data_IF_247485843914
#
_entry.id   IF_247485843914
#
_cell.length_a   1.000
_cell.length_b   1.000
_cell.length_c   1.000
_cell.angle_alpha   90.00
_cell.angle_beta   90.00
_cell.angle_gamma   90.00
#
_symmetry.space_group_name_H-M   'P 1'
#
loop_
_entity.id
_entity.type
_entity.pdbx_description
1 polymer ?
#
# COMPACT_ATOMS: atom_id res chain seq x y z
N UNK A 1 13.96 68.09 10.32
CA UNK A 1 12.80 67.43 9.86
C UNK A 1 13.29 66.07 9.48
N UNK A 2 12.90 65.14 10.18
CA UNK A 2 12.92 63.40 9.88
C UNK A 2 12.18 63.17 8.68
N UNK A 3 13.00 62.26 7.69
CA UNK A 3 12.10 62.13 6.78
C UNK A 3 12.25 60.52 6.91
N UNK A 4 11.08 60.01 7.01
CA UNK A 4 10.71 58.86 7.26
C UNK A 4 11.34 57.36 6.33
N UNK A 5 12.35 56.41 6.61
CA UNK A 5 12.29 55.36 6.37
C UNK A 5 11.01 54.87 6.12
N UNK A 6 10.09 55.06 4.75
CA UNK A 6 8.87 54.36 4.46
C UNK A 6 9.46 53.19 3.60
N UNK A 7 9.72 52.11 4.10
CA UNK A 7 9.51 50.24 3.67
C UNK A 7 8.44 50.65 3.46
N UNK A 8 8.09 50.35 2.14
CA UNK A 8 7.07 49.62 1.57
C UNK A 8 6.98 48.23 1.30
N UNK A 9 6.19 47.85 2.50
CA UNK A 9 5.71 46.53 2.64
C UNK A 9 5.01 46.15 1.19
N UNK A 10 5.98 45.22 0.25
CA UNK A 10 4.76 44.78 -0.65
C UNK A 10 5.14 42.85 -0.50
N UNK A 11 4.30 42.28 -0.04
CA UNK A 11 3.66 40.90 0.98
C UNK A 11 3.42 39.98 -0.76
N UNK A 12 4.20 40.21 -1.42
CA UNK A 12 4.10 39.07 -2.58
C UNK A 12 5.04 38.06 -2.21
N UNK A 13 5.01 37.36 -1.83
CA UNK A 13 5.12 35.48 -2.01
C UNK A 13 6.37 35.04 -2.85
N UNK A 14 7.56 35.03 -2.05
CA UNK A 14 8.51 35.39 -2.73
C UNK A 14 9.04 33.88 -2.71
N UNK A 15 8.10 32.93 -3.63
CA UNK A 15 9.07 31.81 -3.92
C UNK A 15 9.87 31.70 -4.48
N UNK A 16 11.13 31.76 -3.50
CA UNK A 16 11.93 31.66 -3.86
C UNK A 16 12.27 30.63 -5.07
N UNK A 17 13.80 31.04 -5.55
CA UNK A 17 13.90 30.66 -7.29
C UNK A 17 14.42 29.37 -6.75
N UNK A 18 14.80 28.47 -5.63
CA UNK A 18 15.30 27.70 -5.16
C UNK A 18 14.10 26.25 -4.76
N UNK A 19 13.10 27.16 -4.22
CA UNK A 19 11.70 26.22 -4.27
C UNK A 19 11.68 25.81 -5.31
N UNK A 20 11.55 26.82 -6.13
CA UNK A 20 10.78 26.17 -7.69
C UNK A 20 11.98 24.88 -8.23
N UNK A 21 13.27 25.32 -8.06
CA UNK A 21 14.66 24.39 -8.59
C UNK A 21 14.17 23.01 -7.38
N UNK A 22 14.30 22.69 -6.80
CA UNK A 22 13.49 21.68 -5.28
C UNK A 22 12.23 20.97 -5.99
N UNK A 23 11.01 21.96 -6.46
CA UNK A 23 10.13 21.35 -6.93
C UNK A 23 10.67 20.41 -8.17
N UNK A 24 11.18 21.00 -9.26
CA UNK A 24 11.47 20.61 -10.09
C UNK A 24 12.46 19.04 -9.51
N UNK A 25 13.43 19.52 -9.33
CA UNK A 25 14.28 18.12 -8.92
C UNK A 25 13.59 16.80 -8.12
N UNK A 26 12.74 17.64 -7.07
CA UNK A 26 11.58 16.13 -6.72
C UNK A 26 10.86 15.67 -7.95
N UNK A 27 10.60 16.17 -9.42
CA UNK A 27 9.83 15.53 -9.95
C UNK A 27 10.96 14.44 -10.75
N UNK A 28 12.44 15.07 -11.11
CA UNK A 28 13.06 14.69 -11.90
C UNK A 28 13.76 12.95 -11.04
N UNK A 29 13.10 13.02 -9.76
CA UNK A 29 13.71 11.70 -8.88
C UNK A 29 12.46 10.21 -9.62
N UNK A 30 11.29 10.53 -10.08
CA UNK A 30 10.86 9.60 -11.08
C UNK A 30 11.32 9.22 -12.22
N UNK A 31 12.04 10.45 -13.06
CA UNK A 31 12.86 10.03 -13.91
C UNK A 31 13.16 8.97 -14.08
N UNK A 32 13.07 8.41 -16.07
CA UNK A 32 13.78 7.18 -16.23
C UNK A 32 15.45 6.99 -16.61
N UNK A 33 15.65 8.03 -16.87
CA UNK A 33 17.72 8.80 -16.40
C UNK A 33 17.88 8.37 -15.21
N UNK A 34 18.90 7.26 -14.98
CA UNK A 34 19.58 6.80 -13.71
C UNK A 34 20.48 8.56 -13.28
N UNK A 35 21.11 8.59 -14.66
CA UNK A 35 22.23 10.16 -13.89
C UNK A 35 21.11 10.95 -13.77
N UNK A 36 20.20 11.05 -14.46
CA UNK A 36 19.13 12.58 -14.05
C UNK A 36 18.56 12.65 -12.47
N UNK A 37 18.18 11.30 -12.27
CA UNK A 37 17.70 10.48 -10.91
C UNK A 37 18.89 10.88 -9.75
N UNK A 38 19.90 10.37 -9.98
CA UNK A 38 21.07 10.45 -8.89
C UNK A 38 21.40 11.81 -8.79
N UNK A 39 21.62 12.84 -9.55
CA UNK A 39 21.87 14.36 -10.05
C UNK A 39 20.67 14.95 -8.70
N UNK A 40 19.84 15.11 -9.07
CA UNK A 40 18.37 14.96 -8.54
C UNK A 40 18.59 14.89 -7.10
N UNK A 41 18.88 13.40 -6.67
CA UNK A 41 19.12 13.06 -5.19
C UNK A 41 20.59 13.63 -3.96
N UNK A 42 21.42 13.77 -5.20
CA UNK A 42 22.66 14.91 -4.50
C UNK A 42 22.02 16.36 -4.23
N UNK A 43 21.46 17.11 -5.23
CA UNK A 43 21.07 18.23 -5.19
C UNK A 43 20.35 18.38 -3.94
N UNK A 44 19.21 17.58 -3.85
CA UNK A 44 18.46 17.37 -2.93
C UNK A 44 19.26 17.21 -1.49
N UNK A 45 20.15 16.22 -1.51
CA UNK A 45 21.17 16.25 -0.15
C UNK A 45 22.28 17.24 0.40
N UNK A 46 22.63 17.76 -0.97
CA UNK A 46 23.40 18.94 -0.50
C UNK A 46 22.11 20.12 -0.06
N UNK A 47 20.68 20.33 -0.30
CA UNK A 47 20.17 21.51 0.15
C UNK A 47 19.15 21.07 0.97
N UNK A 48 19.05 20.08 2.26
CA UNK A 48 19.01 19.45 3.35
C UNK A 48 17.75 20.03 3.64
N UNK A 49 18.11 21.15 4.28
CA UNK A 49 16.79 22.12 5.15
C UNK A 49 16.12 22.87 4.21
N UNK A 50 16.19 23.20 2.94
CA UNK A 50 15.32 23.81 2.22
C UNK A 50 14.71 23.16 1.35
N UNK A 51 15.15 21.03 1.17
CA UNK A 51 14.11 20.19 0.80
C UNK A 51 12.93 19.71 1.31
N UNK A 52 13.36 19.43 2.78
CA UNK A 52 12.67 19.26 4.07
C UNK A 52 11.31 19.12 3.72
N UNK A 53 10.97 20.78 3.58
CA UNK A 53 9.40 20.82 3.45
C UNK A 53 8.96 20.24 2.12
N UNK A 54 9.59 20.41 1.34
CA UNK A 54 9.05 20.05 -0.38
C UNK A 54 9.27 18.76 -0.58
N UNK A 55 10.27 17.92 0.34
CA UNK A 55 9.74 16.46 0.32
C UNK A 55 8.91 15.91 0.98
N UNK A 56 8.45 16.21 2.52
CA UNK A 56 6.98 15.90 2.98
C UNK A 56 5.95 16.04 2.02
N UNK A 57 5.43 17.30 1.65
CA UNK A 57 4.94 17.51 0.88
C UNK A 57 5.00 16.38 -0.70
N UNK A 58 5.95 16.34 -0.80
CA UNK A 58 6.36 14.95 -2.27
C UNK A 58 6.07 13.72 -1.35
N UNK A 59 5.93 13.19 -0.30
CA UNK A 59 4.88 12.65 -0.08
C UNK A 59 4.00 11.92 -0.38
N UNK A 60 2.71 13.10 -0.54
CA UNK A 60 1.56 13.14 -0.87
C UNK A 60 1.38 13.05 -2.63
N UNK A 61 2.24 13.06 -2.93
CA UNK A 61 2.03 13.19 -4.41
C UNK A 61 1.74 11.82 -5.47
N UNK A 62 0.81 12.50 -6.62
CA UNK A 62 0.13 11.14 -7.00
C UNK A 62 0.54 10.27 -7.89
N UNK A 63 2.21 10.30 -7.72
CA UNK A 63 3.44 9.53 -8.41
C UNK A 63 3.75 8.91 -6.79
N UNK A 64 3.84 7.20 -7.56
CA UNK A 64 4.12 6.35 -6.43
C UNK A 64 5.57 6.26 -6.22
N UNK A 65 6.19 6.80 -7.64
CA UNK A 65 7.82 6.97 -7.51
C UNK A 65 8.17 7.94 -7.03
N UNK A 66 7.67 9.05 -7.05
CA UNK A 66 8.00 9.98 -6.44
C UNK A 66 7.66 10.07 -5.07
N UNK A 67 6.88 9.53 -4.23
CA UNK A 67 6.80 9.33 -3.12
C UNK A 67 7.34 8.64 -2.32
N UNK A 68 7.86 7.17 -2.86
CA UNK A 68 9.16 6.40 -2.31
C UNK A 68 10.22 7.01 -2.62
N UNK A 69 10.54 7.99 -3.32
CA UNK A 69 12.12 8.42 -3.78
C UNK A 69 12.17 9.84 -2.41
N UNK A 70 10.97 10.59 -2.55
CA UNK A 70 11.06 10.96 -1.31
C UNK A 70 11.22 10.76 0.56
N UNK A 71 10.76 9.82 0.24
CA UNK A 71 10.37 8.47 1.84
C UNK A 71 12.06 8.27 1.80
N UNK A 72 13.12 8.25 0.71
CA UNK A 72 13.93 7.12 0.88
C UNK A 72 14.90 8.42 1.15
N UNK A 73 15.07 9.51 0.84
CA UNK A 73 15.67 10.76 1.00
C UNK A 73 15.34 11.37 2.09
N UNK A 74 14.49 11.67 3.10
CA UNK A 74 13.94 11.81 4.62
C UNK A 74 14.71 10.81 4.87
N UNK A 75 14.67 9.42 5.05
CA UNK A 75 16.05 8.28 5.63
C UNK A 75 16.78 8.65 5.60
N UNK A 76 17.49 9.07 4.26
CA UNK A 76 19.09 9.03 4.43
C UNK A 76 19.33 11.11 5.16
N UNK A 77 18.56 11.75 4.85
CA UNK A 77 18.19 12.96 5.79
C UNK A 77 18.88 13.11 7.35
N UNK A 78 18.23 11.49 7.71
CA UNK A 78 18.29 11.42 8.77
C UNK A 78 17.63 12.07 10.36
N UNK A 79 16.14 13.55 9.93
CA UNK A 79 16.09 13.85 10.27
C UNK A 79 14.92 13.65 11.19
N UNK A 80 14.26 13.81 12.61
CA UNK A 80 13.13 13.28 13.71
C UNK A 80 12.30 13.83 12.48
N UNK A 81 12.27 15.42 11.87
CA UNK A 81 10.92 15.99 11.40
C UNK A 81 10.40 15.04 11.15
N UNK A 82 11.10 14.16 10.15
CA UNK A 82 11.04 13.15 8.79
C UNK A 82 9.76 12.22 9.46
N UNK A 83 10.30 11.82 10.52
CA UNK A 83 9.31 10.65 11.43
C UNK A 83 7.48 10.40 11.12
N UNK A 84 7.14 11.79 11.95
CA UNK A 84 5.70 11.42 12.12
C UNK A 84 5.04 11.24 9.88
N UNK A 85 5.46 12.05 9.07
CA UNK A 85 5.11 12.11 8.06
C UNK A 85 5.67 10.61 7.40
N UNK A 86 6.42 10.02 7.53
CA UNK A 86 7.12 8.47 6.94
C UNK A 86 6.15 7.40 8.08
N UNK A 87 5.92 7.69 9.25
CA UNK A 87 5.17 6.70 9.77
C UNK A 87 3.06 7.01 8.90
N UNK A 88 2.60 7.77 8.89
CA UNK A 88 1.57 8.13 8.20
C UNK A 88 1.49 7.50 6.60
N UNK A 89 2.58 7.90 6.04
CA UNK A 89 2.84 6.83 4.70
C UNK A 89 2.85 5.25 4.63
N UNK A 90 3.46 5.10 5.71
CA UNK A 90 3.49 3.39 5.96
C UNK A 90 2.28 3.20 6.47
N UNK A 91 1.51 3.45 7.06
CA UNK A 91 0.16 3.21 7.45
C UNK A 91 -1.01 3.64 6.09
N UNK A 92 -0.60 4.32 5.30
CA UNK A 92 -2.26 5.12 4.56
C UNK A 92 -1.54 4.88 3.16
N UNK A 93 -0.41 4.27 2.77
CA UNK A 93 0.00 4.67 1.40
C UNK A 93 -0.39 3.14 0.93
N UNK A 94 -1.15 3.32 -0.16
CA UNK A 94 -1.55 1.95 -1.61
C UNK A 94 -0.63 1.26 -1.86
N UNK A 95 0.77 1.64 -2.16
CA UNK A 95 1.31 1.12 -2.71
C UNK A 95 2.48 0.40 -2.05
N UNK A 96 2.48 -1.00 -2.25
CA UNK A 96 3.35 -1.75 -1.30
C UNK A 96 5.31 -1.28 -1.33
N UNK A 97 5.22 -0.75 -2.54
CA UNK A 97 7.09 -0.10 -2.37
C UNK A 97 7.02 0.81 -2.00
N UNK A 98 6.16 2.12 -1.82
CA UNK A 98 6.46 2.86 -1.10
C UNK A 98 5.86 2.76 0.14
N UNK A 99 5.42 1.77 1.05
CA UNK A 99 5.22 1.69 2.47
C UNK A 99 6.99 0.71 2.91
N UNK A 100 7.48 -0.32 1.74
CA UNK A 100 8.65 -0.78 2.41
C UNK A 100 10.02 0.41 1.85
N UNK A 101 9.40 1.20 1.41
CA UNK A 101 10.67 2.30 1.36
C UNK A 101 10.34 3.57 2.52
N UNK A 102 9.26 3.55 3.10
CA UNK A 102 8.84 3.90 4.55
C UNK A 102 9.12 3.46 5.37
N UNK A 103 9.23 1.87 5.49
CA UNK A 103 9.82 1.27 6.50
C UNK A 103 11.68 1.14 7.14
N UNK A 104 11.79 1.16 5.64
CA UNK A 104 13.26 1.37 5.64
C UNK A 104 13.92 2.73 5.93
N UNK A 105 12.96 3.91 5.52
CA UNK A 105 13.63 5.17 5.79
C UNK A 105 13.18 5.36 7.50
N UNK A 106 12.60 4.70 7.91
CA UNK A 106 12.21 5.25 9.45
C UNK A 106 13.39 4.21 10.46
N UNK A 107 14.24 2.96 10.07
CA UNK A 107 15.30 2.33 10.19
C UNK A 107 16.56 2.93 10.07
N UNK A 108 16.70 4.27 9.10
CA UNK A 108 17.58 4.77 9.00
C UNK A 108 17.92 5.80 10.30
N UNK A 109 16.53 6.11 10.70
CA UNK A 109 16.42 7.59 11.53
C UNK A 109 17.65 7.14 12.61
N UNK A 110 18.40 8.47 13.27
CA UNK A 110 18.78 8.03 14.29
C UNK A 110 18.12 8.09 15.67
N UNK A 111 17.88 6.86 16.52
CA UNK A 111 16.90 6.75 17.53
C UNK A 111 15.83 5.78 16.59
N UNK A 112 16.41 4.85 15.74
CA UNK A 112 14.98 3.54 15.13
C UNK A 112 15.36 2.47 16.62
N UNK A 113 13.47 2.21 16.56
CA UNK A 113 13.32 1.46 16.91
C UNK A 113 14.03 0.05 15.95
N UNK A 114 15.07 -0.61 16.95
CA UNK A 114 15.76 -1.64 16.10
C UNK A 114 14.54 -2.93 15.96
N UNK A 115 14.73 -3.52 14.54
CA UNK A 115 14.61 -4.51 13.85
C UNK A 115 13.40 -5.66 14.40
N UNK A 116 12.27 -5.11 15.45
CA UNK A 116 12.29 -5.93 16.36
C UNK A 116 10.85 -5.52 17.00
N UNK A 117 10.52 -4.50 17.03
CA UNK A 117 9.26 -3.62 17.79
C UNK A 117 7.95 -3.36 16.49
N UNK A 118 7.97 -3.46 15.76
CA UNK A 118 6.97 -3.80 14.49
C UNK A 118 6.57 -4.96 14.33
N UNK A 119 6.49 -6.15 14.91
CA UNK A 119 6.03 -7.20 14.28
C UNK A 119 4.63 -7.01 14.31
N UNK A 120 4.07 -7.26 13.49
CA UNK A 120 2.75 -7.86 12.89
C UNK A 120 1.09 -7.11 13.33
N UNK A 121 1.02 -6.27 13.08
CA UNK A 121 -0.05 -5.11 13.77
C UNK A 121 0.07 -3.94 12.43
N UNK A 122 0.34 -3.87 11.38
CA UNK A 122 0.41 -2.68 10.19
C UNK A 122 -0.48 -3.91 8.97
N UNK A 123 -1.95 -3.74 9.00
CA UNK A 123 -2.71 -4.74 8.39
C UNK A 123 -2.44 -4.34 6.73
N UNK A 124 -2.11 -5.32 5.84
CA UNK A 124 -1.64 -5.34 4.27
C UNK A 124 -2.76 -4.54 3.84
N UNK A 125 -2.04 -3.55 3.54
CA UNK A 125 -3.49 -2.58 2.56
C UNK A 125 -3.89 -3.41 1.78
N UNK A 126 -5.27 -3.32 1.33
CA UNK A 126 -5.92 -3.86 0.55
C UNK A 126 -5.28 -4.24 -0.83
N UNK A 127 -4.70 -3.52 -1.48
CA UNK A 127 -3.75 -4.15 -2.75
C UNK A 127 -2.34 -5.14 -2.42
N UNK A 128 -2.93 -5.49 -1.47
CA UNK A 128 -1.62 -7.05 -0.99
C UNK A 128 -2.49 -8.03 -1.38
N UNK A 129 -3.76 -7.89 -1.15
CA UNK A 129 -4.36 -9.09 -2.09
C UNK A 129 -5.17 -9.23 -3.32
N UNK A 130 -4.45 -8.10 -3.90
CA UNK A 130 -4.47 -8.08 -5.32
C UNK A 130 -3.34 -8.42 -6.20
N UNK A 131 -2.23 -8.51 -5.69
CA UNK A 131 -1.01 -9.08 -6.35
C UNK A 131 -0.99 -10.46 -6.47
N UNK A 132 -1.19 -11.03 -4.93
CA UNK A 132 -1.01 -12.35 -4.53
C UNK A 132 -1.79 -13.36 -5.80
N UNK A 133 -3.27 -12.73 -6.47
CA UNK A 133 -3.84 -13.31 -7.58
C UNK A 133 -3.28 -12.71 -8.97
N UNK A 134 -2.25 -12.29 -8.85
CA UNK A 134 -1.70 -11.69 -10.59
C UNK A 134 -0.28 -12.37 -10.83
N UNK A 135 0.48 -12.84 -10.19
CA UNK A 135 2.15 -13.39 -10.26
C UNK A 135 2.61 -14.21 -9.94
N UNK A 136 2.23 -15.42 -10.55
CA UNK A 136 3.20 -16.75 -10.03
C UNK A 136 3.42 -16.81 -11.67
N UNK A 137 4.93 -17.07 -12.18
CA UNK A 137 4.69 -17.47 -13.27
C UNK A 137 6.63 -18.96 -12.57
N UNK A 138 6.16 -20.06 -13.14
CA UNK A 138 6.67 -20.99 -13.50
C UNK A 138 8.33 -21.20 -12.95
N UNK A 139 8.40 -22.12 -12.22
CA UNK A 139 9.25 -22.93 -12.37
C UNK A 139 10.18 -23.69 -11.07
N UNK A 140 9.81 -25.26 -11.57
CA UNK A 140 10.52 -26.16 -10.88
C UNK A 140 12.05 -25.85 -10.19
N UNK A 141 11.97 -26.52 -8.73
CA UNK A 141 12.91 -28.03 -8.43
C UNK A 141 12.75 -28.45 -7.21
N UNK A 142 12.27 -29.95 -7.36
CA UNK A 142 12.65 -30.64 -6.29
C UNK A 142 14.12 -31.21 -6.10
N UNK A 143 14.35 -31.67 -4.74
CA UNK A 143 14.32 -33.38 -4.82
C UNK A 143 13.72 -33.84 -3.31
N UNK A 144 12.58 -34.46 -3.52
CA UNK A 144 12.37 -35.71 -2.56
C UNK A 144 13.41 -36.33 -1.39
N UNK A 145 12.12 -36.56 -0.34
CA UNK A 145 11.99 -37.99 0.27
C UNK A 145 10.75 -38.04 1.07
N UNK A 146 10.38 -39.21 0.10
CA UNK A 146 9.59 -40.14 0.51
C UNK A 146 8.75 -39.90 2.40
N UNK A 147 7.11 -40.26 1.70
CA UNK A 147 6.15 -40.93 1.16
C UNK A 147 5.02 -40.71 2.27
N UNK A 148 3.93 -40.26 1.34
CA UNK A 148 2.83 -40.80 0.90
C UNK A 148 1.84 -39.83 -0.60
N UNK A 149 1.80 -40.84 -1.36
CA UNK A 149 0.85 -40.28 -2.19
C UNK A 149 -0.55 -40.59 -2.42
N UNK A 150 -1.39 -40.04 -3.48
CA UNK A 150 -2.82 -39.36 -3.30
C UNK A 150 -3.75 -39.28 -3.80
N UNK A 151 -4.95 -38.77 -3.14
CA UNK A 151 -5.56 -38.44 -4.38
C UNK A 151 -5.47 -36.94 -4.80
N UNK A 152 -5.26 -36.76 -5.84
CA UNK A 152 -5.75 -36.10 -7.28
C UNK A 152 -6.81 -35.16 -6.83
N UNK A 153 -6.65 -33.57 -6.95
CA UNK A 153 -7.59 -32.84 -7.08
C UNK A 153 -8.48 -32.82 -7.92
N UNK A 154 -9.97 -33.29 -8.33
CA UNK A 154 -10.71 -32.18 -8.77
C UNK A 154 -10.56 -30.60 -9.33
N UNK A 155 -10.18 -29.94 -10.32
CA UNK A 155 -10.48 -28.80 -10.96
C UNK A 155 -11.61 -28.24 -10.20
N UNK A 156 -11.73 -27.05 -9.55
CA UNK A 156 -13.58 -26.27 -9.73
C UNK A 156 -13.51 -26.69 -11.04
N UNK A 157 -14.68 -26.70 -11.25
CA UNK A 157 -15.37 -26.95 -12.38
C UNK A 157 -15.87 -25.75 -12.63
N UNK A 158 -15.56 -24.53 -13.79
CA UNK A 158 -16.11 -23.92 -14.29
C UNK A 158 -17.01 -24.40 -14.87
N UNK A 159 -18.88 -24.72 -14.09
CA UNK A 159 -19.20 -24.94 -15.31
C UNK A 159 -20.97 -25.09 -14.14
N UNK A 160 -21.95 -24.21 -14.57
CA UNK A 160 -23.11 -24.72 -13.82
C UNK A 160 -23.35 -25.90 -14.10
N UNK A 161 -23.65 -26.52 -12.43
CA UNK A 161 -24.33 -27.35 -12.25
C UNK A 161 -25.70 -27.07 -11.06
N UNK A 162 -27.28 -27.19 -11.86
CA UNK A 162 -28.46 -26.85 -11.97
C UNK A 162 -28.73 -27.96 -10.68
N UNK A 163 -28.42 -28.02 -9.59
CA UNK A 163 -28.85 -29.48 -8.42
C UNK A 163 -28.83 -29.10 -6.74
N UNK A 164 -29.18 -28.41 -6.33
CA UNK A 164 -28.85 -28.04 -4.54
C UNK A 164 -30.36 -28.44 -4.32
N UNK A 165 -30.21 -28.97 -3.25
CA UNK A 165 -31.74 -28.96 -2.94
C UNK A 165 -32.09 -28.11 -1.52
N UNK A 166 -32.67 -27.80 -1.11
CA UNK A 166 -32.79 -26.47 -0.23
C UNK A 166 -32.30 -26.93 1.01
N UNK A 167 -31.84 -28.38 1.38
CA UNK A 167 -31.28 -28.72 2.89
C UNK A 167 -29.98 -28.28 2.27
N UNK A 168 -29.14 -28.61 1.44
CA UNK A 168 -27.66 -28.46 1.23
C UNK A 168 -27.73 -27.00 0.71
N UNK A 169 -28.72 -26.15 0.55
CA UNK A 169 -28.15 -24.19 0.49
C UNK A 169 -27.87 -24.21 1.80
N UNK A 170 -29.18 -24.99 2.26
CA UNK A 170 -29.13 -24.46 4.10
C UNK A 170 -28.08 -24.70 4.60
N UNK A 171 -27.78 -25.71 4.67
CA UNK A 171 -26.21 -26.06 5.13
C UNK A 171 -24.87 -25.61 4.42
N UNK A 172 -24.65 -24.94 3.30
CA UNK A 172 -23.64 -24.09 3.06
C UNK A 172 -23.55 -22.62 3.58
N UNK A 173 -25.13 -22.26 4.39
CA UNK A 173 -24.93 -20.74 4.52
C UNK A 173 -24.37 -20.87 6.61
N UNK A 174 -24.78 -22.16 6.88
CA UNK A 174 -24.42 -22.33 8.47
C UNK A 174 -22.92 -22.31 8.03
N UNK A 175 -22.24 -22.74 6.73
CA UNK A 175 -20.95 -23.21 6.85
C UNK A 175 -20.25 -21.30 6.83
N UNK A 176 -20.83 -20.78 5.83
CA UNK A 176 -20.65 -19.33 5.82
C UNK A 176 -20.47 -18.41 7.30
N UNK A 177 -21.71 -18.88 7.58
CA UNK A 177 -21.63 -18.11 9.56
C UNK A 177 -20.51 -18.97 10.25
N UNK A 178 -20.21 -20.07 9.96
CA UNK A 178 -18.83 -20.22 10.81
C UNK A 178 -17.46 -19.30 10.42
N UNK A 179 -17.28 -19.35 8.94
CA UNK A 179 -16.30 -18.87 8.31
C UNK A 179 -16.61 -17.16 8.65
N UNK A 180 -17.55 -16.70 9.01
CA UNK A 180 -17.61 -15.50 9.70
C UNK A 180 -16.79 -15.41 10.65
N UNK A 181 -17.34 -16.68 11.46
CA UNK A 181 -17.02 -16.37 13.10
C UNK A 181 -15.50 -16.41 12.98
N UNK A 182 -14.59 -17.29 12.45
CA UNK A 182 -13.65 -17.54 12.43
C UNK A 182 -12.65 -16.24 11.52
N UNK A 183 -13.45 -15.62 10.82
CA UNK A 183 -12.41 -13.82 10.30
C UNK A 183 -11.95 -14.48 9.00
N UNK A 184 -12.46 -15.77 8.55
CA UNK A 184 -11.71 -16.18 7.02
C UNK A 184 -12.75 -15.34 5.82
N UNK A 185 -13.50 -14.76 6.29
CA UNK A 185 -14.41 -13.69 5.09
C UNK A 185 -14.73 -12.77 6.09
N UNK A 186 -15.02 -11.56 5.36
CA UNK A 186 -15.08 -10.54 5.45
C UNK A 186 -16.86 -10.52 5.07
N UNK A 187 -17.33 -9.49 6.46
CA UNK A 187 -19.19 -9.20 6.06
C UNK A 187 -19.38 -8.71 4.98
N UNK A 188 -18.91 -8.38 4.05
CA UNK A 188 -19.00 -7.44 2.85
C UNK A 188 -19.04 -8.68 2.00
N UNK A 189 -18.33 -9.58 1.98
CA UNK A 189 -18.17 -11.19 1.40
C UNK A 189 -19.21 -12.19 1.64
N UNK A 190 -19.79 -11.98 3.09
CA UNK A 190 -20.58 -12.75 3.63
C UNK A 190 -21.86 -12.88 2.59
N UNK A 191 -22.13 -10.71 3.36
CA UNK A 191 -23.43 -10.40 2.58
C UNK A 191 -24.41 -10.81 1.60
N UNK A 192 -22.65 -10.63 0.47
CA UNK A 192 -23.12 -10.60 -0.95
C UNK A 192 -23.43 -12.43 -1.45
N UNK A 193 -22.49 -13.20 -0.58
CA UNK A 193 -22.83 -14.38 -0.59
C UNK A 193 -24.06 -15.47 -0.04
N UNK A 194 -24.44 -14.96 1.33
CA UNK A 194 -25.63 -14.98 1.50
C UNK A 194 -27.23 -14.74 0.80
N UNK A 195 -27.09 -13.51 0.27
CA UNK A 195 -28.08 -13.02 -0.16
C UNK A 195 -28.15 -13.55 -1.51
N UNK A 196 -27.05 -14.02 -2.00
CA UNK A 196 -27.08 -15.02 -3.49
C UNK A 196 -28.07 -16.34 -3.35
N UNK A 197 -27.54 -17.27 -1.64
CA UNK A 197 -27.77 -18.35 -1.53
C UNK A 197 -29.38 -18.43 -0.74
N UNK A 198 -29.71 -17.51 -0.32
CA UNK A 198 -31.03 -16.89 0.38
C UNK A 198 -31.90 -16.92 -1.10
N UNK A 199 -31.47 -15.90 -1.98
CA UNK A 199 -32.30 -15.68 -3.14
C UNK A 199 -32.67 -17.19 -3.86
N UNK A 200 -32.01 -18.25 -3.80
CA UNK A 200 -31.74 -19.39 -4.65
C UNK A 200 -32.91 -20.43 -3.43
N UNK A 201 -32.52 -20.31 -2.01
CA UNK A 201 -33.15 -21.09 -1.08
C UNK A 201 -34.39 -20.81 -1.31
N UNK A 202 -34.89 -19.60 -1.54
CA UNK A 202 -36.31 -19.26 -2.00
C UNK A 202 -36.81 -19.35 -3.29
N UNK A 203 -36.22 -19.52 -3.99
CA UNK A 203 -36.52 -19.95 -5.43
C UNK A 203 -36.75 -21.11 -5.65
N UNK A 204 -35.91 -22.36 -4.77
CA UNK A 204 -36.45 -23.57 -4.81
C UNK A 204 -37.48 -23.94 -3.93
N UNK A 205 -37.67 -23.08 -2.49
CA UNK A 205 -38.78 -23.52 -1.81
C UNK A 205 -40.54 -23.25 -2.64
N UNK A 206 -40.34 -22.29 -3.53
CA UNK A 206 -40.89 -21.94 -4.50
C UNK A 206 -41.60 -22.77 -5.72
N UNK A 207 -39.96 -23.61 -5.90
CA UNK A 207 -41.06 -24.64 -7.14
C UNK A 207 -40.92 -26.05 -6.18
N UNK A 208 -41.10 -25.91 -5.13
CA UNK A 208 -41.61 -27.24 -4.23
C UNK A 208 -43.05 -27.29 -3.52
N UNK A 209 -43.52 -26.04 -4.02
CA UNK A 209 -44.77 -25.57 -2.96
C UNK A 209 -46.44 -25.97 -4.52
#
# INVERSE_FOLDING_TARGET
MCLVRSYTQDDTVDEQPESRQIKQKIKQLADLDDRSRQQARDFLLANEQAALPLLVAGLKHGDSTIRGACADLLGEIGTEDAREPLVNLLRGDHSRWVRSRAKSALARLPGGVPDGGLDERIPPPADTLNVIRGQQPERLTAPSSKADKPPEAPAPPAEAVTGHTPQEVQALLDQLDVRLINGEISEAIYNRLTARWESRLEALRRDDA
#
